data_IF_430584836591
#
_entry.id   IF_430584836591
#
_cell.length_a   1.000
_cell.length_b   1.000
_cell.length_c   1.000
_cell.angle_alpha   90.00
_cell.angle_beta   90.00
_cell.angle_gamma   90.00
#
_symmetry.space_group_name_H-M   'P 1'
#
loop_
_entity.id
_entity.type
_entity.pdbx_description
1 polymer ?
#
# COMPACT_ATOMS: atom_id res chain seq x y z
N UNK A 1 9.82 1.63 -7.10
CA UNK A 1 9.12 2.32 -6.55
C UNK A 1 8.66 1.99 -5.57
N UNK A 2 7.56 2.19 -4.67
CA UNK A 2 7.17 1.68 -3.25
C UNK A 2 5.89 1.61 -2.99
N UNK A 3 5.50 0.21 -2.32
CA UNK A 3 4.45 0.30 -2.01
C UNK A 3 3.86 0.06 -0.20
N UNK A 4 3.53 0.59 0.04
CA UNK A 4 2.64 0.81 1.52
C UNK A 4 1.56 0.90 2.31
N UNK A 5 1.14 0.87 3.38
CA UNK A 5 -0.64 1.22 3.92
C UNK A 5 -0.47 1.62 4.94
N UNK A 6 -1.27 2.56 5.33
CA UNK A 6 -1.61 3.16 6.73
C UNK A 6 -2.82 3.12 6.73
N UNK A 7 -3.32 3.90 8.28
CA UNK A 7 -4.47 3.69 9.29
C UNK A 7 -4.35 5.06 9.62
N UNK A 8 -5.52 5.44 10.75
CA UNK A 8 -5.56 6.72 11.03
C UNK A 8 -4.40 6.33 12.73
N UNK A 9 -4.21 5.23 12.94
CA UNK A 9 -3.93 4.74 14.40
C UNK A 9 -1.93 4.91 13.74
N UNK A 10 -1.95 5.23 11.93
CA UNK A 10 0.02 5.75 12.32
C UNK A 10 0.15 4.54 10.87
N UNK A 11 1.32 4.65 10.53
CA UNK A 11 1.87 4.02 8.60
C UNK A 11 2.08 2.62 9.38
N UNK A 12 1.84 1.72 8.53
CA UNK A 12 2.00 0.20 8.29
C UNK A 12 3.37 0.14 7.63
N UNK A 13 3.31 -1.13 7.05
CA UNK A 13 4.87 -1.49 6.47
C UNK A 13 5.04 -0.78 5.27
N UNK A 14 6.00 -0.27 4.86
CA UNK A 14 6.48 0.42 3.29
C UNK A 14 7.46 -0.89 2.51
N UNK A 15 6.98 -0.99 1.57
CA UNK A 15 7.79 -2.15 0.99
C UNK A 15 8.62 -1.31 -0.02
N UNK A 16 10.40 -1.35 0.04
CA UNK A 16 11.15 -0.97 -1.56
C UNK A 16 10.53 -1.96 -2.62
N UNK A 17 10.07 -1.39 -3.58
CA UNK A 17 9.69 -2.55 -4.96
C UNK A 17 10.92 -1.95 -5.90
N UNK A 18 11.59 -3.09 -5.79
CA UNK A 18 12.89 -2.98 -6.19
C UNK A 18 12.79 -3.11 -7.62
N UNK A 19 12.07 -4.55 -7.83
CA UNK A 19 11.50 -4.64 -9.22
C UNK A 19 9.56 -3.82 -9.58
N UNK A 20 8.82 -4.02 -11.09
CA UNK A 20 7.92 -3.32 -11.47
C UNK A 20 6.82 -4.58 -10.66
N UNK A 21 5.74 -3.78 -9.50
CA UNK A 21 4.58 -4.55 -8.91
C UNK A 21 4.05 -5.25 -10.06
N UNK A 22 4.00 -7.04 -9.86
CA UNK A 22 2.93 -7.58 -10.91
C UNK A 22 2.27 -8.49 -9.85
N UNK A 23 1.47 -9.07 -10.56
CA UNK A 23 -0.18 -9.74 -9.69
C UNK A 23 0.33 -10.78 -8.34
N UNK A 24 1.72 -11.34 -8.64
CA UNK A 24 1.93 -12.43 -7.71
C UNK A 24 3.09 -11.74 -6.36
N UNK A 25 3.74 -10.73 -7.01
CA UNK A 25 4.29 -10.09 -5.45
C UNK A 25 3.23 -8.93 -4.83
N UNK A 26 2.05 -8.89 -5.38
CA UNK A 26 0.77 -8.37 -4.72
C UNK A 26 0.17 -9.46 -3.80
N UNK A 27 -0.23 -10.20 -4.63
CA UNK A 27 -1.00 -11.30 -3.84
C UNK A 27 -0.06 -11.71 -2.54
N UNK A 28 1.35 -12.07 -2.42
CA UNK A 28 1.99 -11.90 -1.66
C UNK A 28 1.92 -10.97 -0.21
N UNK A 29 1.75 -9.75 -1.00
CA UNK A 29 2.36 -8.57 0.34
C UNK A 29 0.69 -8.48 0.74
N UNK A 30 -0.40 -8.81 0.15
CA UNK A 30 -1.73 -9.30 0.99
C UNK A 30 -1.82 -9.86 1.59
N UNK A 31 -1.10 -11.27 1.30
CA UNK A 31 -1.21 -12.27 2.41
C UNK A 31 -0.32 -11.92 3.67
N UNK A 32 1.01 -11.58 3.28
CA UNK A 32 1.75 -11.50 4.14
C UNK A 32 2.08 -10.28 5.27
N UNK A 33 1.00 -9.39 4.69
CA UNK A 33 1.29 -8.23 5.14
C UNK A 33 0.17 -7.63 6.00
N UNK A 34 -0.96 -7.47 4.34
CA UNK A 34 -2.13 -7.34 5.11
C UNK A 34 -2.78 -8.03 5.95
N UNK A 35 -3.05 -9.21 5.37
CA UNK A 35 -4.05 -9.87 5.76
C UNK A 35 -4.08 -10.02 7.79
N UNK A 36 -2.94 -10.03 7.71
CA UNK A 36 -2.03 -10.08 9.58
C UNK A 36 -2.82 -9.30 10.03
N UNK A 37 -2.19 -8.02 9.79
CA UNK A 37 -2.49 -6.82 10.23
C UNK A 37 -3.71 -6.04 10.23
N UNK A 38 -4.92 -7.00 9.13
CA UNK A 38 -6.57 -6.48 9.66
C UNK A 38 -6.90 -7.53 10.82
N UNK A 39 -6.22 -8.53 11.24
CA UNK A 39 -6.71 -9.09 12.39
C UNK A 39 -6.37 -8.30 13.61
N UNK A 40 -5.43 -7.30 13.60
CA UNK A 40 -5.19 -6.29 14.26
C UNK A 40 -6.37 -5.37 14.81
N UNK A 41 -6.85 -5.44 14.55
CA UNK A 41 -8.07 -4.20 14.29
C UNK A 41 -9.31 -4.83 15.58
N UNK A 42 -9.26 -3.95 16.47
CA UNK A 42 -10.13 -4.24 17.07
C UNK A 42 -11.68 -4.70 16.48
N UNK A 43 -11.98 -6.03 16.44
CA UNK A 43 -13.06 -6.73 16.20
C UNK A 43 -13.15 -6.97 15.06
N UNK A 44 -12.06 -7.09 14.32
CA UNK A 44 -11.94 -7.25 12.89
C UNK A 44 -12.49 -6.22 11.74
N UNK A 45 -13.17 -5.46 11.99
CA UNK A 45 -13.61 -4.67 11.36
C UNK A 45 -12.95 -3.09 10.81
N UNK A 46 -12.30 -3.89 10.20
CA UNK A 46 -11.20 -2.95 9.15
C UNK A 46 -11.77 -2.58 7.95
N UNK A 47 -11.76 -1.45 7.00
CA UNK A 47 -12.14 -1.59 5.27
C UNK A 47 -10.63 -1.10 4.83
N UNK A 48 -10.11 -2.16 3.37
CA UNK A 48 -9.47 -2.23 2.93
C UNK A 48 -10.10 -1.11 1.85
N UNK A 49 -9.13 0.14 2.01
CA UNK A 49 -9.04 0.77 0.47
C UNK A 49 -8.04 0.40 0.04
N UNK A 50 -8.28 0.53 -1.60
CA UNK A 50 -7.19 0.45 -2.93
C UNK A 50 -7.41 0.85 -4.00
N UNK A 51 -6.61 1.32 -5.07
CA UNK A 51 -6.62 1.97 -6.36
C UNK A 51 -7.35 0.64 -7.51
N UNK A 52 -7.49 1.02 -8.12
CA UNK A 52 -8.07 -0.24 -9.14
C UNK A 52 -6.86 -0.29 -10.19
N UNK A 53 -5.71 0.06 -9.81
CA UNK A 53 -4.72 -0.25 -11.17
C UNK A 53 -4.95 -1.74 -11.98
N UNK A 54 -4.24 -1.86 -12.81
CA UNK A 54 -4.24 -3.41 -13.87
C UNK A 54 -3.77 -4.54 -13.21
N UNK A 55 -2.70 -4.57 -12.02
CA UNK A 55 -2.15 -5.40 -11.25
C UNK A 55 -3.28 -6.00 -10.40
N UNK A 56 -3.98 -4.54 -9.87
CA UNK A 56 -4.91 -5.24 -8.91
C UNK A 56 -6.01 -5.99 -8.96
N UNK A 57 -6.76 -6.14 -10.26
CA UNK A 57 -7.92 -6.54 -10.88
C UNK A 57 -7.84 -7.87 -11.22
N UNK A 58 -7.11 -8.87 -10.99
CA UNK A 58 -6.37 -10.04 -11.35
C UNK A 58 -7.42 -10.81 -10.76
N UNK A 59 -8.01 -11.81 -11.06
CA UNK A 59 -8.93 -12.52 -10.53
C UNK A 59 -9.23 -13.38 -9.27
N UNK A 60 -7.82 -13.53 -8.99
CA UNK A 60 -6.61 -14.52 -8.01
C UNK A 60 -7.02 -13.17 -6.46
N UNK A 61 -6.66 -12.20 -6.83
CA UNK A 61 -6.76 -11.03 -5.94
C UNK A 61 -7.91 -10.35 -5.47
N UNK A 62 -8.92 -10.49 -6.14
CA UNK A 62 -10.13 -9.94 -6.29
C UNK A 62 -10.51 -11.20 -5.09
N UNK A 63 -10.72 -12.63 -5.74
CA UNK A 63 -11.09 -13.65 -4.32
C UNK A 63 -10.33 -13.45 -3.16
N UNK A 64 -9.04 -13.54 -2.84
CA UNK A 64 -8.67 -13.11 -2.09
C UNK A 64 -9.08 -11.94 -1.71
N UNK A 65 -9.21 -11.03 -2.07
CA UNK A 65 -10.04 -9.81 -0.83
C UNK A 65 -11.13 -10.44 -0.23
N UNK A 66 -12.10 -10.79 -1.25
CA UNK A 66 -13.69 -10.90 -0.53
C UNK A 66 -13.46 -11.87 -0.04
N UNK A 67 -12.72 -13.00 0.41
CA UNK A 67 -12.89 -14.06 1.09
C UNK A 67 -12.37 -13.73 2.63
N UNK A 68 -11.92 -12.70 2.70
CA UNK A 68 -10.65 -12.24 3.85
C UNK A 68 -10.27 -10.53 4.07
N UNK A 69 -11.30 -9.90 3.88
CA UNK A 69 -10.96 -8.56 3.95
C UNK A 69 -11.97 -7.92 3.51
N UNK A 70 -12.30 -6.66 4.49
CA UNK A 70 -13.80 -6.00 3.75
C UNK A 70 -13.49 -4.79 2.85
N UNK A 71 -13.56 -4.79 1.07
CA UNK A 71 -12.67 -3.63 0.64
C UNK A 71 -13.92 -2.50 0.87
N UNK A 72 -13.21 -1.58 0.71
CA UNK A 72 -14.25 -0.29 0.03
C UNK A 72 -14.25 -0.43 -1.47
N UNK A 73 -15.16 0.01 -1.65
CA UNK A 73 -16.04 0.16 -3.05
C UNK A 73 -15.51 1.28 -3.69
N UNK A 74 -14.10 1.18 -4.32
CA UNK A 74 -14.05 2.51 -4.49
C UNK A 74 -13.80 2.93 -6.61
N UNK A 75 -14.69 4.08 -6.67
CA UNK A 75 -14.23 4.40 -8.35
C UNK A 75 -13.06 4.50 -8.49
N UNK A 76 -12.85 4.01 -9.46
CA UNK A 76 -12.37 4.12 -10.88
C UNK A 76 -11.46 5.90 -11.23
N UNK A 77 -10.05 5.64 -11.33
CA UNK A 77 -9.96 6.95 -11.27
C UNK A 77 -10.16 8.29 -10.22
N UNK A 78 -10.64 8.24 -9.30
CA UNK A 78 -10.70 9.20 -7.89
C UNK A 78 -9.62 9.24 -7.55
N UNK A 79 -7.93 9.43 -8.07
CA UNK A 79 -6.95 9.61 -7.37
C UNK A 79 -6.88 10.82 -6.37
N UNK A 80 -7.34 11.86 -6.68
CA UNK A 80 -7.93 13.10 -5.85
C UNK A 80 -8.77 12.96 -4.47
N UNK A 81 -9.30 11.69 -4.27
CA UNK A 81 -10.08 11.32 -3.01
C UNK A 81 -8.84 10.31 -2.27
N UNK A 82 -8.04 10.09 -2.95
CA UNK A 82 -7.22 8.80 -2.34
C UNK A 82 -6.15 9.16 -1.08
N UNK A 83 -6.45 9.02 0.19
CA UNK A 83 -5.23 9.19 0.91
C UNK A 83 -4.00 8.92 0.95
N UNK A 84 -3.79 8.13 0.26
CA UNK A 84 -2.44 7.71 0.30
C UNK A 84 -1.66 8.86 -0.81
N UNK A 85 -2.23 9.07 -1.42
CA UNK A 85 -1.46 10.21 -2.54
C UNK A 85 -1.00 11.42 -2.03
N UNK A 86 -2.10 12.07 -1.07
CA UNK A 86 -1.60 13.26 0.42
C UNK A 86 -0.15 12.49 1.16
N UNK A 87 -0.55 11.05 1.33
CA UNK A 87 0.59 11.19 2.31
C UNK A 87 2.20 10.51 1.60
N UNK A 88 1.69 10.25 -0.08
CA UNK A 88 3.23 10.16 -0.70
C UNK A 88 3.49 11.57 -0.78
N UNK A 89 2.78 12.33 -1.38
CA UNK A 89 3.67 13.75 -1.88
C UNK A 89 3.98 14.22 -0.38
N UNK A 90 3.35 14.25 0.95
CA UNK A 90 4.41 14.46 1.50
C UNK A 90 5.86 14.06 1.89
N UNK A 91 5.56 12.12 1.89
CA UNK A 91 6.56 11.35 2.17
C UNK A 91 8.13 12.21 0.88
N UNK A 92 7.40 12.35 -0.51
CA UNK A 92 8.18 12.97 -1.44
C UNK A 92 9.00 14.14 -0.73
N UNK A 93 7.92 15.14 -0.44
CA UNK A 93 8.57 16.12 -0.47
C UNK A 93 9.44 16.49 0.58
N UNK A 94 9.42 15.27 1.83
CA UNK A 94 10.61 15.30 2.87
C UNK A 94 11.44 15.04 2.31
N UNK A 95 12.09 13.46 1.13
CA UNK A 95 12.94 12.94 0.53
C UNK A 95 13.44 13.80 -0.01
N UNK A 96 12.82 14.77 -1.08
CA UNK A 96 13.73 15.56 -1.73
C UNK A 96 14.38 16.37 -0.92
N UNK A 97 14.06 16.57 0.25
CA UNK A 97 15.52 17.69 0.54
C UNK A 97 16.24 16.61 1.57
N UNK A 98 16.32 15.79 1.28
CA UNK A 98 17.36 14.60 1.58
C UNK A 98 18.67 14.03 0.79
N UNK A 99 19.39 14.05 0.91
CA UNK A 99 20.76 12.95 0.18
C UNK A 99 19.94 11.84 -0.32
N UNK A 100 19.69 12.16 -1.59
CA UNK A 100 18.93 10.55 -2.74
C UNK A 100 19.99 10.41 -3.46
N UNK A 101 21.43 10.39 -3.69
CA UNK A 101 22.48 10.01 -4.36
C UNK A 101 22.34 8.74 -4.92
N UNK A 102 21.78 7.83 -3.89
CA UNK A 102 22.29 6.28 -4.31
C UNK A 102 20.44 6.05 -4.27
N UNK A 103 20.17 4.74 -4.61
CA UNK A 103 19.09 3.64 -4.26
C UNK A 103 19.23 3.43 -2.66
N UNK A 104 20.76 3.04 -2.17
CA UNK A 104 20.45 2.66 -0.59
C UNK A 104 20.06 3.81 0.00
N UNK A 105 20.62 4.73 0.41
CA UNK A 105 20.24 6.40 0.87
C UNK A 105 18.66 6.55 0.44
N UNK A 106 18.36 6.67 -0.83
CA UNK A 106 16.71 7.10 -1.01
C UNK A 106 15.77 5.94 0.29
N UNK A 107 16.28 4.34 0.43
CA UNK A 107 15.65 3.62 0.49
C UNK A 107 15.60 4.16 2.07
N UNK A 108 16.98 3.80 3.01
CA UNK A 108 17.02 4.14 3.86
C UNK A 108 16.57 5.63 4.46
N UNK A 109 16.23 6.77 3.68
CA UNK A 109 15.39 8.13 4.07
C UNK A 109 14.08 7.62 4.15
N UNK A 110 13.49 6.67 3.56
CA UNK A 110 11.93 6.12 3.88
C UNK A 110 12.03 5.09 4.25
N UNK A 111 12.53 4.38 5.43
CA UNK A 111 12.48 3.72 6.20
C UNK A 111 12.15 4.20 7.78
N UNK A 112 10.83 4.51 8.44
CA UNK A 112 10.62 4.93 9.47
C UNK A 112 11.43 4.14 10.48
#
# INVERSE_FOLDING_TARGET
MSWGYFTSGGLGSLVPDEEMMDSQKYTSILQDKIGPFMQTFAGGIGVFQRDLTSCHTIKLITKFLQEKLTVLDWPGNSTDVNRIENLSSIVKRRVSKMDCSTKRKMIENVKV
#
